data_IF_484768643479
#
_entry.id   IF_484768643479
#
_cell.length_a   1.000
_cell.length_b   1.000
_cell.length_c   1.000
_cell.angle_alpha   90.00
_cell.angle_beta   90.00
_cell.angle_gamma   90.00
#
_symmetry.space_group_name_H-M   'P 1'
#
loop_
_entity.id
_entity.type
_entity.pdbx_description
1 polymer ?
#
# COMPACT_ATOMS: atom_id res chain seq x y z
N UNK A 1 45.87 -0.24 -24.67
CA UNK A 1 44.63 -0.07 -24.37
C UNK A 1 43.89 -0.85 -24.71
N UNK A 2 43.44 -2.55 -24.85
CA UNK A 2 43.12 -3.24 -24.80
C UNK A 2 41.73 -4.25 -23.60
N UNK A 3 42.49 -3.80 -22.62
CA UNK A 3 41.76 -4.20 -21.05
C UNK A 3 40.95 -3.57 -20.49
N UNK A 4 40.35 -1.84 -20.94
CA UNK A 4 39.33 -1.09 -20.53
C UNK A 4 37.85 -1.46 -20.88
N UNK A 5 37.55 -1.86 -21.83
CA UNK A 5 36.37 -2.45 -22.69
C UNK A 5 35.93 -3.12 -21.89
N UNK A 6 36.05 -4.41 -22.07
CA UNK A 6 35.24 -5.26 -21.17
C UNK A 6 34.99 -5.14 -19.86
N UNK A 7 35.40 -3.92 -18.92
CA UNK A 7 35.00 -3.79 -17.59
C UNK A 7 33.85 -2.78 -17.52
N UNK A 8 33.52 -2.01 -18.51
CA UNK A 8 32.90 -1.16 -18.71
C UNK A 8 31.29 -1.50 -18.94
N UNK A 9 31.11 -2.61 -19.59
CA UNK A 9 30.53 -3.29 -20.56
C UNK A 9 29.76 -4.41 -18.98
N UNK A 10 30.52 -5.34 -18.36
CA UNK A 10 30.20 -5.45 -16.49
C UNK A 10 29.64 -4.74 -15.84
N UNK A 11 30.09 -3.27 -15.61
CA UNK A 11 29.27 -2.67 -15.16
C UNK A 11 28.00 -2.02 -15.42
N UNK A 12 28.12 -2.06 -16.53
CA UNK A 12 26.40 -1.50 -16.71
C UNK A 12 25.32 -2.70 -17.15
N UNK A 13 26.03 -4.37 -17.06
CA UNK A 13 25.02 -5.06 -17.00
C UNK A 13 24.71 -5.19 -15.30
N UNK A 14 25.20 -5.19 -14.26
CA UNK A 14 25.15 -4.85 -13.08
C UNK A 14 24.16 -3.81 -12.63
N UNK A 15 23.94 -2.90 -13.31
CA UNK A 15 22.62 -2.14 -12.68
C UNK A 15 20.97 -1.97 -13.22
N UNK A 16 21.00 -3.22 -13.27
CA UNK A 16 19.12 -3.58 -14.14
C UNK A 16 18.64 -4.82 -13.56
N UNK A 17 19.32 -4.94 -12.16
CA UNK A 17 18.51 -6.00 -11.52
C UNK A 17 17.14 -5.11 -10.62
N UNK A 18 16.11 -3.93 -11.62
CA UNK A 18 15.04 -3.93 -11.00
C UNK A 18 14.49 -5.30 -10.51
N UNK A 19 14.45 -4.95 -8.73
CA UNK A 19 13.57 -5.96 -8.11
C UNK A 19 12.19 -5.84 -8.40
N UNK A 20 11.99 -6.93 -9.63
CA UNK A 20 10.70 -6.73 -9.89
C UNK A 20 9.62 -7.29 -8.74
N UNK A 21 8.57 -6.19 -8.88
CA UNK A 21 7.84 -6.81 -7.39
C UNK A 21 6.84 -8.32 -7.62
N UNK A 22 6.97 -8.83 -6.83
CA UNK A 22 6.35 -10.11 -7.07
C UNK A 22 5.49 -10.73 -6.05
N UNK A 23 4.05 -11.10 -6.21
CA UNK A 23 3.72 -11.62 -5.00
C UNK A 23 3.97 -13.01 -4.82
N UNK A 24 4.60 -13.58 -3.98
CA UNK A 24 5.19 -14.75 -3.24
C UNK A 24 4.20 -16.21 -3.63
N UNK A 25 3.38 -15.71 -2.49
CA UNK A 25 2.08 -16.34 -1.91
C UNK A 25 0.89 -15.61 -1.31
N UNK A 26 -0.72 -16.23 -1.47
CA UNK A 26 -1.35 -15.38 -0.93
C UNK A 26 -2.41 -16.91 -0.16
N UNK A 27 -2.73 -16.47 1.26
CA UNK A 27 -2.81 -17.74 1.84
C UNK A 27 -3.70 -17.76 3.07
N UNK A 28 -5.02 -18.06 3.89
CA UNK A 28 -5.31 -18.13 5.13
C UNK A 28 -3.97 -19.03 6.14
N UNK A 29 -4.47 -19.22 6.88
CA UNK A 29 -3.40 -19.74 7.97
C UNK A 29 -4.06 -21.14 8.14
N UNK A 30 -3.17 -21.98 7.75
CA UNK A 30 -3.13 -23.87 7.75
C UNK A 30 -3.36 -24.07 6.19
N UNK A 31 -3.58 -23.03 5.27
CA UNK A 31 -3.91 -23.54 4.15
C UNK A 31 -2.75 -23.39 3.02
N UNK A 32 -2.64 -24.28 1.79
CA UNK A 32 -1.76 -23.78 0.64
C UNK A 32 -1.70 -22.42 0.51
N UNK A 33 -0.36 -22.49 -0.17
CA UNK A 33 -0.23 -20.95 -1.01
C UNK A 33 -1.18 -20.90 -2.20
N UNK A 34 -2.01 -19.77 -2.53
CA UNK A 34 -2.82 -19.43 -3.22
C UNK A 34 -4.74 -20.24 -2.91
N UNK A 35 -4.56 -20.24 -1.57
CA UNK A 35 -5.78 -20.88 -1.00
C UNK A 35 -6.41 -20.24 -0.06
N UNK A 36 -7.27 -19.75 0.14
CA UNK A 36 -7.42 -18.75 1.36
C UNK A 36 -9.60 -18.98 1.47
N UNK A 37 -9.55 -19.10 2.58
CA UNK A 37 -10.66 -19.39 3.25
C UNK A 37 -11.86 -18.38 3.41
N UNK A 38 -13.39 -18.16 3.04
CA UNK A 38 -14.09 -17.23 2.92
C UNK A 38 -14.20 -16.58 4.34
N UNK A 39 -14.08 -17.66 5.44
CA UNK A 39 -13.57 -16.84 6.54
C UNK A 39 -12.86 -16.78 7.39
N UNK A 40 -11.68 -16.13 7.17
CA UNK A 40 -10.63 -16.22 7.35
C UNK A 40 -9.29 -14.71 6.70
N UNK A 41 -8.68 -14.23 7.45
CA UNK A 41 -8.21 -13.25 6.71
C UNK A 41 -7.33 -14.51 5.84
N UNK A 42 -6.52 -13.47 4.78
CA UNK A 42 -6.06 -14.34 3.45
C UNK A 42 -4.59 -13.27 3.20
N UNK A 43 -3.51 -13.47 4.08
CA UNK A 43 -2.18 -13.30 3.79
C UNK A 43 -1.88 -12.86 2.56
N UNK A 44 -1.43 -12.02 1.74
CA UNK A 44 -0.80 -12.06 0.83
C UNK A 44 0.76 -11.96 1.08
N UNK A 45 1.54 -12.32 0.61
CA UNK A 45 3.20 -12.34 1.31
C UNK A 45 4.07 -11.46 -0.47
N UNK A 46 4.63 -10.30 -0.69
CA UNK A 46 5.33 -9.49 -1.82
C UNK A 46 6.69 -9.26 -1.45
N UNK A 47 7.35 -9.33 -2.52
CA UNK A 47 8.79 -9.65 -2.65
C UNK A 47 8.91 -8.15 -3.46
N UNK A 48 10.06 -7.58 -3.54
CA UNK A 48 11.00 -6.73 -3.98
C UNK A 48 10.21 -5.12 -3.55
N UNK A 49 10.84 -3.89 -3.81
CA UNK A 49 10.79 -2.66 -3.43
C UNK A 49 9.12 -2.52 -3.84
N UNK A 50 7.90 -2.05 -2.95
CA UNK A 50 7.18 -1.59 -2.94
C UNK A 50 6.25 -0.53 -2.33
N UNK A 51 6.86 1.04 -2.46
CA UNK A 51 6.00 1.59 -1.85
C UNK A 51 5.03 2.11 -2.03
N UNK A 52 4.37 2.41 -1.00
CA UNK A 52 2.35 2.97 -1.25
C UNK A 52 1.77 1.93 -1.89
N UNK A 53 2.09 0.65 -1.83
CA UNK A 53 1.12 0.47 -2.54
C UNK A 53 -0.02 -0.61 -2.37
N UNK A 54 -0.99 -0.62 -3.39
CA UNK A 54 -2.24 -1.40 -2.77
C UNK A 54 -2.53 -2.74 -3.57
N UNK A 55 -2.52 -3.83 -2.99
CA UNK A 55 -2.98 -5.24 -3.88
C UNK A 55 -4.53 -5.08 -4.42
N UNK A 56 -4.76 -4.93 -5.75
CA UNK A 56 -5.94 -5.33 -6.21
C UNK A 56 -6.33 -6.26 -6.77
N UNK A 57 -7.47 -6.90 -5.68
CA UNK A 57 -8.56 -8.13 -5.90
C UNK A 57 -9.35 -7.70 -6.90
N UNK A 58 -9.50 -8.53 -7.68
CA UNK A 58 -10.64 -8.43 -8.94
C UNK A 58 -11.44 -9.95 -9.27
N UNK A 59 -12.53 -9.97 -10.04
CA UNK A 59 -12.99 -10.99 -10.41
C UNK A 59 -12.19 -11.75 -11.60
N UNK A 60 -12.42 -10.89 -12.47
CA UNK A 60 -11.95 -11.43 -14.31
C UNK A 60 -10.87 -10.20 -14.42
N UNK A 61 -10.99 -8.87 -14.44
CA UNK A 61 -10.34 -7.80 -14.51
C UNK A 61 -10.54 -7.31 -13.99
N UNK A 62 -9.49 -5.69 -14.25
CA UNK A 62 -9.37 -4.63 -13.18
C UNK A 62 -10.52 -3.38 -13.20
N UNK A 63 -11.66 -4.04 -14.07
CA UNK A 63 -12.89 -3.41 -13.69
C UNK A 63 -13.80 -4.31 -12.91
N UNK A 64 -13.90 -5.29 -12.79
CA UNK A 64 -14.33 -6.18 -11.53
C UNK A 64 -13.60 -6.14 -10.17
N UNK A 65 -13.05 -5.11 -9.90
CA UNK A 65 -12.27 -4.73 -8.60
C UNK A 65 -13.38 -5.32 -7.31
N UNK A 66 -12.85 -5.97 -6.27
CA UNK A 66 -13.52 -6.38 -5.05
C UNK A 66 -13.02 -5.03 -4.14
N UNK A 67 -11.60 -4.95 -3.86
CA UNK A 67 -11.22 -4.24 -3.09
C UNK A 67 -9.72 -3.67 -3.23
N UNK A 68 -8.87 -3.28 -2.52
CA UNK A 68 -7.87 -2.49 -2.76
C UNK A 68 -7.29 -2.37 -1.09
N UNK A 69 -6.60 -3.36 -0.36
CA UNK A 69 -5.99 -3.85 0.97
C UNK A 69 -4.36 -2.75 0.78
N UNK A 70 -4.01 -2.34 1.44
CA UNK A 70 -2.38 -1.38 1.19
C UNK A 70 -1.65 -2.64 1.72
N UNK A 71 0.12 -2.40 0.91
CA UNK A 71 0.48 -2.93 1.06
C UNK A 71 1.29 -2.65 2.12
N UNK A 72 2.09 -3.47 3.17
CA UNK A 72 2.63 -2.40 4.60
C UNK A 72 3.69 -4.00 4.55
N UNK A 73 5.27 -3.53 4.64
CA UNK A 73 6.12 -4.00 4.81
C UNK A 73 6.24 -5.69 3.70
N UNK A 74 5.84 -5.29 2.84
CA UNK A 74 5.94 -6.50 2.02
C UNK A 74 4.52 -7.30 2.50
N UNK A 75 3.32 -7.15 3.09
CA UNK A 75 2.75 -8.02 3.15
C UNK A 75 1.15 -7.25 3.17
N UNK A 76 -0.07 -8.03 2.96
CA UNK A 76 -1.21 -7.68 2.44
C UNK A 76 -2.41 -7.92 2.71
N UNK A 77 -3.14 -7.89 3.64
CA UNK A 77 -4.13 -8.75 4.67
C UNK A 77 -5.39 -8.57 3.65
N UNK A 78 -6.14 -9.73 3.05
CA UNK A 78 -7.16 -9.22 2.65
C UNK A 78 -8.83 -10.01 3.17
N UNK A 79 -9.19 -9.13 3.39
CA UNK A 79 -10.74 -9.16 4.88
C UNK A 79 -11.77 -9.57 3.42
N UNK A 80 -12.13 -10.36 3.06
CA UNK A 80 -13.40 -11.18 2.35
C UNK A 80 -14.09 -10.16 3.24
N UNK A 81 -14.68 -10.13 4.53
CA UNK A 81 -16.41 -9.60 4.63
C UNK A 81 -16.00 -8.26 4.21
N UNK A 82 -14.81 -7.18 3.89
CA UNK A 82 -14.99 -6.16 3.51
C UNK A 82 -14.69 -6.52 1.43
N UNK A 83 -14.07 -7.55 1.31
CA UNK A 83 -14.01 -7.66 -0.58
C UNK A 83 -15.43 -8.66 -0.93
N UNK A 84 -16.48 -8.06 -0.47
CA UNK A 84 -17.59 -8.85 -0.95
C UNK A 84 -18.37 -10.50 -0.77
N UNK A 85 -16.85 -11.06 0.20
CA UNK A 85 -16.95 -12.57 0.25
C UNK A 85 -17.29 -13.46 -1.03
N UNK A 86 -16.89 -13.54 -2.09
CA UNK A 86 -16.60 -13.83 -3.34
C UNK A 86 -16.29 -15.77 -3.14
N UNK A 87 -16.73 -16.49 -3.89
CA UNK A 87 -16.73 -17.97 -3.75
C UNK A 87 -15.68 -18.28 -5.08
N UNK A 88 -14.33 -19.36 -4.77
CA UNK A 88 -13.91 -19.69 -6.41
C UNK A 88 -12.88 -18.80 -6.58
N UNK A 89 -12.12 -18.67 -7.43
CA UNK A 89 -11.25 -17.48 -8.51
C UNK A 89 -11.41 -16.30 -8.22
N UNK A 90 -10.34 -15.32 -7.56
CA UNK A 90 -9.71 -14.23 -8.07
C UNK A 90 -9.03 -13.76 -8.28
N UNK A 91 -8.09 -12.93 -8.74
CA UNK A 91 -7.66 -12.62 -9.24
C UNK A 91 -6.60 -11.53 -8.41
N UNK A 92 -5.27 -11.40 -8.07
CA UNK A 92 -4.67 -10.33 -7.17
C UNK A 92 -3.61 -10.18 -8.35
N UNK A 93 -2.84 -8.73 -8.12
CA UNK A 93 -2.01 -8.06 -8.62
C UNK A 93 -1.41 -6.70 -7.79
N UNK A 94 -0.33 -6.81 -7.59
CA UNK A 94 0.23 -5.20 -6.59
C UNK A 94 0.39 -4.27 -7.72
N UNK A 95 0.36 -3.19 -7.15
CA UNK A 95 0.29 -2.08 -7.81
C UNK A 95 1.16 -0.72 -6.84
N UNK A 96 2.47 -1.28 -7.30
CA UNK A 96 3.48 -0.21 -6.48
C UNK A 96 4.09 0.99 -6.72
N UNK A 97 4.83 2.15 -7.00
CA UNK A 97 4.94 3.18 -7.12
C UNK A 97 6.21 2.67 -8.36
N UNK A 98 6.77 1.88 -7.55
CA UNK A 98 7.72 1.11 -8.67
C UNK A 98 7.97 0.44 -10.15
N UNK A 99 6.58 -0.56 -9.73
CA UNK A 99 6.06 -1.37 -10.95
C UNK A 99 4.73 -2.12 -10.21
N UNK A 100 4.32 -2.31 -11.28
CA UNK A 100 3.26 -3.47 -11.02
C UNK A 100 3.32 -5.06 -11.40
N UNK A 101 2.95 -6.15 -10.17
CA UNK A 101 3.39 -7.12 -10.45
C UNK A 101 2.67 -7.89 -11.58
N UNK A 102 3.29 -9.23 -11.86
CA UNK A 102 2.34 -10.00 -12.64
C UNK A 102 0.90 -10.67 -11.98
N UNK A 103 0.07 -10.81 -12.56
CA UNK A 103 -1.22 -11.35 -12.02
C UNK A 103 -1.35 -12.71 -11.56
N UNK A 104 -2.02 -13.14 -10.70
CA UNK A 104 -1.87 -14.11 -9.56
C UNK A 104 -3.37 -14.72 -9.69
N UNK A 105 -3.40 -15.98 -9.64
CA UNK A 105 -4.97 -16.18 -8.99
C UNK A 105 -4.85 -17.01 -7.74
N UNK A 106 -5.82 -16.53 -7.07
CA UNK A 106 -6.09 -17.00 -5.52
C UNK A 106 -7.44 -17.84 -5.59
N UNK A 107 -7.78 -19.09 -4.65
CA UNK A 107 -8.88 -20.07 -5.32
C UNK A 107 -9.34 -19.84 -3.60
N UNK A 108 -10.46 -18.99 -3.25
CA UNK A 108 -11.34 -19.00 -2.43
C UNK A 108 -12.30 -20.44 -1.93
N UNK A 109 -11.90 -20.94 -0.89
CA UNK A 109 -13.00 -22.18 -0.33
C UNK A 109 -13.54 -21.77 0.31
N UNK A 110 -15.07 -22.16 -0.09
CA UNK A 110 -16.11 -21.67 0.89
C UNK A 110 -15.87 -22.96 2.14
N UNK A 111 -15.82 -21.92 3.49
CA UNK A 111 -15.96 -22.66 4.31
C UNK A 111 -17.20 -23.73 4.52
N UNK A 112 -17.24 -25.31 4.14
CA UNK A 112 -18.44 -25.70 4.51
C UNK A 112 -18.10 -26.07 5.86
N UNK A 113 -19.02 -25.30 6.09
CA UNK A 113 -18.71 -24.87 8.03
C UNK A 113 -19.28 -26.70 8.20
N UNK A 114 -18.30 -27.39 8.74
CA UNK A 114 -18.12 -28.98 8.50
C UNK A 114 -19.18 -28.94 10.44
N UNK A 115 -20.31 -29.08 9.57
CA UNK A 115 -21.40 -29.43 10.96
C UNK A 115 -21.03 -31.38 11.48
N UNK A 116 -19.77 -31.17 11.57
CA UNK A 116 -19.44 -32.45 12.45
C UNK A 116 -20.41 -31.72 13.73
N UNK A 117 -21.35 -32.98 13.98
CA UNK A 117 -22.55 -33.55 14.58
C UNK A 117 -21.25 -34.23 16.10
N UNK A 118 -20.72 -33.75 16.69
CA UNK A 118 -20.06 -34.32 17.42
C UNK A 118 -20.66 -34.31 18.80
N UNK A 119 -21.76 -34.84 19.29
CA UNK A 119 -22.44 -35.16 19.90
C UNK A 119 -21.04 -34.84 21.52
N UNK A 120 -21.49 -34.02 22.10
CA UNK A 120 -21.14 -34.00 23.51
C UNK A 120 -22.14 -34.39 24.91
N UNK A 121 -21.91 -35.45 25.08
CA UNK A 121 -22.27 -35.83 25.88
C UNK A 121 -22.23 -35.01 27.32
N UNK A 122 -22.93 -34.40 27.90
CA UNK A 122 -23.19 -33.70 29.15
C UNK A 122 -22.19 -34.05 30.41
N UNK A 123 -20.98 -33.29 30.79
CA UNK A 123 -20.54 -32.80 32.11
C UNK A 123 -20.07 -31.18 31.95
N UNK A 124 -21.17 -31.28 33.54
CA UNK A 124 -21.65 -29.88 33.95
C UNK A 124 -19.87 -29.62 34.14
N UNK A 125 -19.13 -28.67 33.42
CA UNK A 125 -17.84 -28.05 34.27
C UNK A 125 -18.20 -26.56 34.25
N UNK A 126 -18.16 -26.38 35.44
CA UNK A 126 -17.93 -25.13 36.37
C UNK A 126 -16.58 -23.80 35.94
N UNK A 127 -17.53 -23.35 34.97
CA UNK A 127 -16.37 -22.22 34.25
C UNK A 127 -15.88 -21.35 35.57
N UNK A 128 -14.59 -21.29 35.98
CA UNK A 128 -13.91 -20.56 36.81
C UNK A 128 -13.10 -19.19 35.91
N UNK A 129 -13.93 -18.30 35.82
CA UNK A 129 -13.22 -17.30 35.15
C UNK A 129 -12.06 -16.48 35.80
N UNK A 130 -10.66 -17.00 34.82
CA UNK A 130 -9.28 -16.65 35.00
C UNK A 130 -9.58 -15.73 34.15
N UNK A 131 -9.21 -14.36 34.39
CA UNK A 131 -9.07 -13.48 33.44
C UNK A 131 -7.42 -12.99 32.95
N UNK A 132 -7.37 -13.81 32.16
CA UNK A 132 -6.39 -13.95 31.20
C UNK A 132 -6.24 -12.65 30.49
N UNK A 133 -5.55 -11.29 31.55
CA UNK A 133 -5.58 -10.05 30.56
C UNK A 133 -3.99 -10.66 28.95
N UNK A 134 -5.05 -10.48 27.93
CA UNK A 134 -4.30 -11.09 26.63
C UNK A 134 -3.72 -10.01 26.23
N UNK A 135 -3.01 -9.36 26.29
CA UNK A 135 -1.91 -8.42 25.79
C UNK A 135 -2.27 -8.58 23.70
N UNK A 136 -2.91 -7.82 23.31
CA UNK A 136 -2.69 -7.38 21.89
C UNK A 136 -2.08 -6.13 21.66
N UNK A 137 -0.76 -6.60 20.69
CA UNK A 137 0.03 -5.89 20.54
C UNK A 137 -0.67 -4.46 19.46
N UNK A 138 -0.97 -3.39 19.39
CA UNK A 138 -1.33 -1.96 18.95
C UNK A 138 -0.99 -1.75 18.36
N UNK A 139 -0.53 -1.32 17.00
CA UNK A 139 0.21 -0.35 16.55
C UNK A 139 0.27 1.13 16.63
N UNK A 140 -0.81 1.74 17.02
CA UNK A 140 -1.28 2.60 17.00
C UNK A 140 -2.48 2.97 18.44
N UNK A 141 -2.28 3.72 19.21
CA UNK A 141 -3.33 4.43 19.71
C UNK A 141 -3.89 5.41 19.98
N UNK A 142 -5.45 5.63 20.21
CA UNK A 142 -5.73 6.73 20.04
C UNK A 142 -6.03 7.86 20.93
N UNK A 143 -5.47 8.70 21.03
CA UNK A 143 -5.74 9.84 22.26
C UNK A 143 -6.88 11.12 21.93
N UNK A 144 -8.32 10.67 22.57
CA UNK A 144 -8.92 11.77 22.63
C UNK A 144 -9.01 12.70 22.72
N UNK A 145 -8.88 13.90 21.47
CA UNK A 145 -8.66 15.48 21.79
C UNK A 145 -10.60 15.55 21.86
N UNK A 146 -10.78 16.35 22.95
CA UNK A 146 -11.92 16.85 23.40
C UNK A 146 -11.94 18.45 22.53
N UNK A 147 -12.53 18.27 21.49
CA UNK A 147 -13.07 19.49 21.07
C UNK A 147 -14.28 20.11 21.73
N UNK A 148 -14.10 20.85 22.42
CA UNK A 148 -15.61 21.51 23.15
C UNK A 148 -17.11 20.52 23.21
N UNK A 149 -17.45 20.75 24.54
CA UNK A 149 -18.58 20.20 24.83
C UNK A 149 -19.86 19.83 24.39
N UNK A 150 -20.01 20.69 22.69
CA UNK A 150 -20.96 21.11 22.37
C UNK A 150 -21.55 20.70 21.22
N UNK A 151 -20.73 20.08 20.60
CA UNK A 151 -20.40 19.49 19.03
C UNK A 151 -19.89 18.51 19.05
N UNK A 152 -20.14 17.01 19.01
CA UNK A 152 -19.76 15.92 18.62
C UNK A 152 -19.63 15.52 17.40
N UNK A 153 -18.51 14.76 16.95
CA UNK A 153 -17.53 13.86 17.21
C UNK A 153 -16.47 13.77 17.38
N UNK A 154 -16.18 13.17 18.15
CA UNK A 154 -14.48 12.94 19.19
C UNK A 154 -13.62 12.95 18.04
N UNK A 155 -12.85 13.64 17.44
CA UNK A 155 -11.46 13.26 16.72
C UNK A 155 -10.29 12.71 17.68
N UNK A 156 -9.92 11.48 17.54
CA UNK A 156 -9.00 10.70 17.61
C UNK A 156 -7.28 10.78 17.45
N UNK A 157 -6.24 11.54 17.87
CA UNK A 157 -5.04 11.42 16.98
C UNK A 157 -4.24 10.49 16.74
N UNK A 158 -4.45 9.68 15.67
CA UNK A 158 -3.70 8.31 15.18
C UNK A 158 -2.01 9.07 16.40
N UNK A 159 -1.64 8.07 17.29
CA UNK A 159 0.12 8.33 18.38
C UNK A 159 0.27 6.96 17.62
N UNK A 160 1.73 7.10 16.80
CA UNK A 160 2.71 5.59 17.06
C UNK A 160 3.06 5.52 18.12
N UNK A 161 2.91 4.04 18.67
CA UNK A 161 3.13 3.47 20.03
C UNK A 161 4.62 2.87 19.44
N UNK A 162 5.93 3.48 20.06
CA UNK A 162 7.08 2.74 19.76
C UNK A 162 6.69 1.06 21.13
N UNK A 163 6.15 0.10 20.74
CA UNK A 163 6.66 -1.14 20.77
C UNK A 163 6.65 -0.98 22.66
N UNK A 164 5.27 -1.12 23.43
CA UNK A 164 5.23 -2.14 24.78
C UNK A 164 3.78 -1.68 25.16
N UNK A 165 2.80 -2.23 25.25
CA UNK A 165 1.19 -2.63 25.79
C UNK A 165 0.53 -0.93 26.24
N UNK A 166 -0.85 -0.91 25.53
CA UNK A 166 -1.44 -0.35 26.30
C UNK A 166 -1.73 -0.40 27.51
N UNK A 167 -1.77 0.58 29.08
CA UNK A 167 -2.47 0.61 30.12
C UNK A 167 -3.77 0.73 30.10
N UNK A 168 -4.83 -0.47 31.08
CA UNK A 168 -6.15 -0.39 30.47
C UNK A 168 -7.49 0.52 30.52
N UNK A 169 -6.75 1.76 30.40
CA UNK A 169 -7.61 3.31 30.31
C UNK A 169 -7.40 3.39 28.22
N UNK A 170 -7.08 2.64 27.30
CA UNK A 170 -6.63 3.25 26.20
C UNK A 170 -6.86 2.43 25.11
N UNK A 171 -7.87 2.76 24.08
CA UNK A 171 -8.54 2.27 23.38
C UNK A 171 -7.67 2.27 22.13
N UNK A 172 -7.47 1.03 21.93
CA UNK A 172 -6.50 0.52 20.76
C UNK A 172 -7.54 1.06 18.90
N UNK A 173 -7.31 1.61 18.49
CA UNK A 173 -7.90 2.08 16.92
C UNK A 173 -8.73 1.25 16.03
N UNK A 174 -8.07 0.04 16.33
CA UNK A 174 -8.09 -0.77 15.16
C UNK A 174 -9.68 -1.69 15.93
N UNK A 175 -9.79 -1.05 16.88
CA UNK A 175 -11.43 -1.55 17.98
C UNK A 175 -12.53 -0.77 17.64
N UNK A 176 -12.04 0.56 16.94
CA UNK A 176 -13.23 1.82 17.14
C UNK A 176 -13.90 1.38 16.04
N UNK A 177 -14.82 1.25 15.93
CA UNK A 177 -16.05 1.67 14.46
C UNK A 177 -15.75 2.88 14.07
N UNK A 178 -15.13 3.15 13.13
CA UNK A 178 -15.22 4.62 13.16
C UNK A 178 -16.48 5.01 12.10
N UNK A 179 -17.37 5.42 12.93
CA UNK A 179 -18.42 5.75 11.66
C UNK A 179 -17.97 7.53 12.19
N UNK A 180 -17.52 7.90 10.82
CA UNK A 180 -17.13 9.31 10.82
C UNK A 180 -18.67 9.86 10.49
N UNK A 181 -19.00 11.06 11.11
CA UNK A 181 -20.07 11.68 11.01
C UNK A 181 -20.83 11.73 9.78
N UNK A 182 -22.42 11.66 9.73
CA UNK A 182 -22.92 11.20 8.63
C UNK A 182 -22.97 13.38 8.48
N UNK A 183 -22.51 13.70 7.42
CA UNK A 183 -22.41 15.69 7.11
C UNK A 183 -23.66 15.57 7.02
N UNK A 184 -24.62 16.14 7.77
CA UNK A 184 -25.93 16.44 7.81
C UNK A 184 -25.58 17.85 6.35
N UNK A 185 -26.96 17.42 5.89
CA UNK A 185 -27.28 18.71 3.94
C UNK A 185 -26.96 20.18 4.46
N UNK A 186 -26.33 20.80 4.18
CA UNK A 186 -27.02 21.85 4.06
C UNK A 186 -25.95 23.08 5.34
N UNK A 187 -25.15 22.92 6.15
CA UNK A 187 -24.20 23.87 6.87
C UNK A 187 -23.60 24.34 6.19
N UNK A 188 -23.60 25.58 5.80
CA UNK A 188 -22.78 26.81 5.18
C UNK A 188 -21.47 27.06 5.93
N UNK A 189 -20.46 26.14 5.56
CA UNK A 189 -19.18 25.87 6.82
C UNK A 189 -18.40 27.13 6.00
N UNK A 190 -17.64 28.14 7.16
CA UNK A 190 -16.85 29.33 6.36
C UNK A 190 -15.61 29.01 5.88
N UNK A 191 -15.51 29.58 4.70
CA UNK A 191 -13.98 29.32 4.15
C UNK A 191 -12.67 29.50 5.43
N UNK A 192 -11.86 28.47 5.10
CA UNK A 192 -10.75 28.61 6.29
C UNK A 192 -11.40 27.17 7.70
N UNK A 193 -12.10 26.47 7.26
CA UNK A 193 -12.32 25.31 8.51
C UNK A 193 -11.16 24.63 8.40
N UNK A 194 -10.61 23.81 9.48
CA UNK A 194 -10.10 22.71 9.43
C UNK A 194 -10.94 21.77 9.06
N UNK A 195 -10.57 20.96 7.94
CA UNK A 195 -10.89 19.40 7.41
C UNK A 195 -10.65 18.89 8.76
N UNK A 196 -11.97 17.83 9.41
CA UNK A 196 -11.47 16.59 10.13
C UNK A 196 -10.54 15.00 9.67
N UNK A 197 -9.79 15.04 10.63
CA UNK A 197 -8.45 14.18 10.52
C UNK A 197 -8.19 12.93 9.76
N UNK A 198 -7.37 12.81 9.03
CA UNK A 198 -7.14 11.08 8.72
C UNK A 198 -7.38 10.06 8.98
N UNK A 199 -8.13 9.57 9.32
CA UNK A 199 -8.80 8.13 9.65
C UNK A 199 -10.19 8.34 8.17
N UNK A 200 -10.69 9.36 7.73
CA UNK A 200 -11.55 8.96 6.78
C UNK A 200 -10.76 9.66 4.93
N UNK A 201 -9.05 9.63 4.85
CA UNK A 201 -9.17 9.89 4.26
C UNK A 201 -9.02 8.81 2.89
N UNK A 202 -9.28 7.70 3.31
CA UNK A 202 -9.04 6.65 2.33
C UNK A 202 -10.36 6.48 1.73
N UNK A 203 -11.39 7.00 2.44
CA UNK A 203 -12.92 7.03 1.39
C UNK A 203 -13.06 7.74 0.47
N UNK A 204 -13.74 6.84 -0.27
CA UNK A 204 -14.37 7.55 -1.90
C UNK A 204 -14.83 8.59 -1.33
N UNK A 205 -14.89 9.58 -1.84
CA UNK A 205 -15.47 10.97 -1.87
C UNK A 205 -15.42 12.01 -0.67
N UNK A 206 -14.47 11.55 0.20
CA UNK A 206 -14.15 12.18 1.23
C UNK A 206 -14.04 13.72 1.32
N UNK A 207 -13.25 14.15 -0.23
CA UNK A 207 -12.77 14.94 -0.38
C UNK A 207 -14.52 16.55 -0.57
N UNK A 208 -15.64 16.04 -0.83
CA UNK A 208 -16.63 16.58 -1.30
C UNK A 208 -17.70 16.40 0.32
N UNK A 209 -17.11 15.95 0.97
CA UNK A 209 -18.71 15.57 1.96
C UNK A 209 -18.41 16.80 3.26
N UNK A 210 -16.89 16.98 3.77
CA UNK A 210 -16.42 18.17 4.77
C UNK A 210 -16.03 19.41 3.99
N UNK A 211 -16.03 19.97 3.32
CA UNK A 211 -15.89 20.85 2.13
C UNK A 211 -17.23 21.17 1.80
N UNK A 212 -17.30 22.58 1.73
CA UNK A 212 -18.52 23.15 1.17
C UNK A 212 -18.39 23.29 -0.57
N UNK A 213 -19.47 23.30 -1.10
CA UNK A 213 -19.25 22.76 -2.64
C UNK A 213 -18.64 23.47 -3.33
N UNK A 214 -17.21 23.38 -4.00
CA UNK A 214 -16.53 24.42 -4.49
C UNK A 214 -15.19 24.43 -4.06
N UNK A 215 -15.23 23.61 -2.88
CA UNK A 215 -13.59 23.23 -2.23
C UNK A 215 -13.15 21.93 -1.68
N UNK A 216 -11.85 21.67 -1.76
CA UNK A 216 -11.25 20.50 -1.53
C UNK A 216 -10.80 20.24 -0.08
N UNK A 217 -10.41 19.55 0.31
CA UNK A 217 -9.78 19.24 1.49
C UNK A 217 -7.90 19.17 1.45
N UNK A 218 -7.36 20.13 1.49
CA UNK A 218 -5.84 19.63 0.86
C UNK A 218 -4.72 20.15 2.55
N UNK A 219 -4.09 19.91 3.20
CA UNK A 219 -3.40 20.42 4.09
C UNK A 219 -4.17 20.77 5.23
N UNK A 220 -5.25 19.64 6.08
CA UNK A 220 -5.73 19.98 6.56
C UNK A 220 -7.01 21.37 6.59
N UNK A 221 -7.21 22.08 5.42
CA UNK A 221 -7.83 22.88 4.77
C UNK A 221 -8.52 23.22 3.84
N UNK A 222 -9.47 23.11 3.85
CA UNK A 222 -10.59 23.26 2.95
C UNK A 222 -10.67 24.59 1.99
N UNK A 223 -9.59 24.43 0.80
CA UNK A 223 -8.75 25.30 0.19
C UNK A 223 -9.57 24.59 -1.56
N UNK A 224 -10.32 25.94 -2.49
CA UNK A 224 -10.88 26.27 -3.52
C UNK A 224 -9.96 25.33 -4.76
N UNK A 225 -8.74 25.45 -4.40
CA UNK A 225 -7.52 24.41 -5.88
C UNK A 225 -6.54 24.21 -4.48
N UNK A 226 -5.84 22.29 -4.74
CA UNK A 226 -5.28 22.35 -4.12
C UNK A 226 -3.76 22.96 -4.53
N UNK A 227 -2.70 23.44 -4.44
CA UNK A 227 -1.52 23.40 -4.47
C UNK A 227 -1.18 22.19 -4.87
N UNK A 228 -1.13 21.72 -6.11
CA UNK A 228 -0.55 20.16 -6.61
C UNK A 228 0.82 20.52 -6.04
N UNK A 229 0.60 19.99 -4.81
CA UNK A 229 2.58 20.37 -4.12
C UNK A 229 3.30 19.53 -4.82
N UNK A 230 4.31 20.69 -4.83
CA UNK A 230 5.07 20.82 -6.30
C UNK A 230 5.80 19.31 -6.65
N UNK A 231 5.01 18.28 -7.19
CA UNK A 231 4.90 16.90 -7.40
C UNK A 231 6.25 17.33 -8.44
N UNK A 232 7.29 16.42 -7.75
CA UNK A 232 8.74 16.68 -7.73
C UNK A 232 9.12 17.01 -9.14
N UNK A 233 9.13 18.02 -9.94
CA UNK A 233 9.40 18.69 -10.95
C UNK A 233 10.86 17.77 -11.30
N UNK A 234 10.89 16.62 -11.63
CA UNK A 234 12.16 15.28 -12.47
C UNK A 234 12.43 16.92 -13.16
N UNK A 235 13.37 17.93 -13.19
CA UNK A 235 13.53 19.49 -13.84
C UNK A 235 13.85 18.78 -15.14
N UNK A 236 13.64 19.68 -16.27
CA UNK A 236 14.00 19.54 -17.55
C UNK A 236 15.34 19.05 -17.84
N UNK A 237 16.03 19.94 -16.45
CA UNK A 237 17.55 19.89 -16.25
C UNK A 237 18.18 18.40 -15.32
N UNK A 238 17.05 17.43 -14.91
CA UNK A 238 18.04 16.37 -14.51
C UNK A 238 17.55 15.12 -15.69
N UNK A 239 17.00 15.39 -16.95
CA UNK A 239 16.84 14.31 -18.33
C UNK A 239 18.19 15.41 -19.23
N UNK A 240 18.10 16.36 -18.85
CA UNK A 240 19.54 16.86 -19.92
C UNK A 240 20.88 16.51 -19.71
N UNK A 241 21.19 15.92 -18.02
CA UNK A 241 22.22 16.01 -17.52
C UNK A 241 22.07 14.48 -17.73
N UNK A 242 21.20 13.31 -17.34
CA UNK A 242 21.20 11.98 -18.10
C UNK A 242 21.45 11.84 -19.82
N UNK A 243 20.58 12.61 -20.61
CA UNK A 243 21.17 12.59 -21.82
C UNK A 243 22.46 13.41 -22.63
N UNK A 244 23.18 14.15 -21.14
CA UNK A 244 24.46 14.59 -21.66
C UNK A 244 25.50 13.60 -21.49
N UNK A 245 25.18 12.83 -20.04
CA UNK A 245 25.75 11.79 -19.97
C UNK A 245 26.14 10.41 -20.51
N UNK A 246 24.93 10.18 -21.10
CA UNK A 246 24.98 9.42 -22.20
C UNK A 246 25.35 9.44 -23.48
N UNK A 247 25.94 10.37 -24.14
CA UNK A 247 26.20 10.84 -24.95
C UNK A 247 27.69 11.35 -25.26
N UNK A 248 28.73 11.51 -23.58
CA UNK A 248 30.14 11.15 -23.92
C UNK A 248 30.74 9.95 -24.41
N UNK A 249 30.23 8.29 -23.72
CA UNK A 249 30.72 7.71 -24.05
C UNK A 249 30.50 7.59 -25.76
N UNK A 250 29.41 7.67 -26.86
CA UNK A 250 29.11 7.80 -27.54
C UNK A 250 29.98 8.34 -28.46
N UNK A 251 30.36 9.33 -28.27
CA UNK A 251 31.39 10.76 -28.51
C UNK A 251 32.95 9.81 -28.40
N UNK A 252 33.08 9.37 -27.64
CA UNK A 252 35.05 8.63 -27.11
C UNK A 252 34.61 7.55 -28.30
N UNK A 253 33.91 6.89 -27.98
CA UNK A 253 33.57 5.62 -28.70
C UNK A 253 34.24 5.72 -30.83
N UNK A 254 33.39 6.95 -30.98
CA UNK A 254 33.26 7.50 -32.54
C UNK A 254 35.11 7.85 -32.60
N UNK A 255 35.32 8.60 -31.75
CA UNK A 255 36.62 9.76 -32.02
C UNK A 255 37.69 7.94 -31.63
N UNK A 256 37.41 6.77 -31.28
CA UNK A 256 38.34 5.60 -30.85
C UNK A 256 38.52 5.44 -32.40
N UNK A 257 37.09 5.12 -33.18
CA UNK A 257 37.19 4.55 -34.51
C UNK A 257 37.99 4.68 -35.63
N UNK A 258 37.81 6.73 -35.37
CA UNK A 258 38.52 7.67 -36.38
C UNK A 258 40.17 7.24 -36.29
N UNK A 259 40.38 7.54 -35.30
CA UNK A 259 41.77 7.47 -35.09
C UNK A 259 42.51 6.20 -35.05
N UNK A 260 41.53 4.95 -35.15
CA UNK A 260 41.94 3.29 -35.44
C UNK A 260 42.13 3.09 -36.87
N UNK A 261 40.85 3.99 -37.74
CA UNK A 261 41.02 4.12 -38.95
C UNK A 261 42.33 5.01 -39.86
N UNK A 262 43.11 5.67 -38.90
CA UNK A 262 43.65 6.71 -39.50
C UNK A 262 45.20 5.85 -39.73
N UNK A 263 45.37 5.12 -38.45
CA UNK A 263 46.91 3.89 -37.90
C UNK A 263 46.76 3.06 -39.25
N UNK A 264 45.76 2.64 -39.97
CA UNK A 264 45.54 1.33 -40.75
C UNK A 264 46.46 2.11 -42.34
N UNK A 265 46.11 3.81 -42.79
CA UNK A 265 46.67 4.09 -43.85
C UNK A 265 47.91 4.99 -43.98
N UNK A 266 48.74 4.05 -42.69
CA UNK A 266 50.18 4.75 -43.31
C UNK A 266 50.82 3.70 -44.50
N UNK A 267 50.90 4.26 -45.73
CA UNK A 267 52.06 3.92 -46.45
C UNK A 267 53.42 3.24 -45.47
N UNK A 268 53.51 2.01 -46.56
CA UNK A 268 55.20 1.26 -45.84
C UNK A 268 55.82 1.81 -46.71
N UNK A 269 57.08 3.07 -46.72
CA UNK A 269 58.03 3.52 -47.40
C UNK A 269 59.55 2.88 -46.31
#
# INVERSE_FOLDING_TARGET
MNKIIPAIVVLFLSFSLAYAVKIESCKSEGESDWDCHESDICICRISGDCTNGRLLVYEKDIRTLLCMPRIVNGYSDIDWDDCFSPIGEVKVRADCEEEQSSENTVNIVSGNGDGGNGGHNGGSRTTTTTTTTTTIPCNYVCQAMCMDDNNPPFCYKRIPHGTNSCPGSTICCESILTSCPEAGPGTTIPQDKTCPYECCIDMPGYEYQYCSSGFTCCDHLCKEKCEEGSGFNITKSLIFWIILASMIPIVAFLIFILRKKNDYNMPEY
#
